data_IF_590237618097
#
_entry.id   IF_590237618097
#
_cell.length_a   1.000
_cell.length_b   1.000
_cell.length_c   1.000
_cell.angle_alpha   90.00
_cell.angle_beta   90.00
_cell.angle_gamma   90.00
#
_symmetry.space_group_name_H-M   'P 1'
#
loop_
_entity.id
_entity.type
_entity.pdbx_description
1 polymer ?
#
# COMPACT_ATOMS: atom_id res chain seq x y z
N UNK A 1 -6.00 -4.28 -38.68
CA UNK A 1 -5.16 -4.59 -37.17
C UNK A 1 -4.05 -6.06 -37.79
N UNK A 2 -2.64 -5.55 -38.27
CA UNK A 2 -2.08 -6.13 -38.63
C UNK A 2 -1.04 -6.95 -37.56
N UNK A 3 -1.56 -8.16 -37.39
CA UNK A 3 -0.88 -8.99 -36.10
C UNK A 3 0.33 -9.50 -36.79
N UNK A 4 1.70 -8.89 -36.38
CA UNK A 4 3.07 -10.47 -36.13
C UNK A 4 2.85 -11.33 -37.25
N UNK A 5 2.93 -10.81 -38.72
CA UNK A 5 3.55 -12.19 -39.53
C UNK A 5 4.83 -12.38 -38.75
N UNK A 6 4.67 -14.02 -38.13
CA UNK A 6 6.44 -14.25 -38.08
C UNK A 6 6.98 -14.19 -39.19
N UNK A 7 8.67 -14.09 -38.75
CA UNK A 7 9.36 -13.61 -39.67
C UNK A 7 9.53 -14.90 -40.85
N UNK A 8 8.91 -16.36 -41.10
CA UNK A 8 8.92 -17.34 -41.76
C UNK A 8 7.82 -17.77 -41.74
N UNK A 9 6.67 -17.57 -42.90
CA UNK A 9 5.50 -18.80 -42.94
C UNK A 9 5.82 -20.14 -43.10
N UNK A 10 5.00 -20.95 -42.48
CA UNK A 10 5.41 -22.02 -42.63
C UNK A 10 4.47 -22.26 -43.60
N UNK A 11 5.47 -23.24 -44.97
CA UNK A 11 4.04 -23.74 -46.45
C UNK A 11 2.97 -24.50 -45.83
N UNK A 12 2.34 -24.32 -46.48
CA UNK A 12 1.29 -25.74 -46.57
C UNK A 12 1.08 -27.21 -46.57
N UNK A 13 2.62 -26.95 -47.17
CA UNK A 13 3.01 -28.29 -47.77
C UNK A 13 4.02 -28.85 -46.60
N UNK A 14 4.53 -28.24 -45.42
CA UNK A 14 4.94 -28.93 -44.14
C UNK A 14 3.64 -29.16 -43.47
N UNK A 15 2.06 -29.12 -43.30
CA UNK A 15 0.93 -29.53 -42.65
C UNK A 15 0.76 -30.84 -43.10
N UNK A 16 1.80 -31.74 -43.24
CA UNK A 16 1.10 -33.46 -43.82
C UNK A 16 2.09 -34.17 -42.64
N UNK A 17 1.41 -35.54 -42.60
CA UNK A 17 1.71 -35.98 -41.83
C UNK A 17 3.01 -36.73 -41.74
N UNK A 18 3.57 -37.15 -43.12
CA UNK A 18 5.08 -37.39 -43.19
C UNK A 18 6.20 -36.27 -42.82
N UNK A 19 5.94 -34.99 -43.22
CA UNK A 19 7.02 -33.77 -42.92
C UNK A 19 6.79 -34.28 -41.67
N UNK A 20 5.84 -34.03 -40.84
CA UNK A 20 5.95 -33.99 -39.02
C UNK A 20 6.58 -35.27 -38.77
N UNK A 21 6.15 -36.15 -38.99
CA UNK A 21 7.39 -37.60 -38.85
C UNK A 21 8.68 -37.28 -39.13
N UNK A 22 9.21 -36.64 -40.33
CA UNK A 22 10.58 -36.79 -40.74
C UNK A 22 11.08 -35.42 -40.25
N UNK A 23 10.07 -34.35 -39.05
CA UNK A 23 11.28 -33.31 -38.78
C UNK A 23 11.51 -33.55 -37.39
N UNK A 24 12.56 -33.04 -36.92
CA UNK A 24 13.64 -33.65 -36.17
C UNK A 24 14.04 -32.15 -35.37
N UNK A 25 12.92 -30.56 -35.84
CA UNK A 25 13.68 -29.41 -35.04
C UNK A 25 12.15 -29.33 -34.27
N UNK A 26 12.20 -29.26 -32.66
CA UNK A 26 11.38 -28.84 -32.30
C UNK A 26 10.53 -27.56 -32.38
N UNK A 27 11.22 -26.28 -32.55
CA UNK A 27 10.77 -24.91 -33.09
C UNK A 27 10.56 -24.97 -34.52
N UNK A 28 10.65 -26.13 -35.26
CA UNK A 28 9.60 -25.73 -36.79
C UNK A 28 8.17 -26.56 -35.89
N UNK A 29 8.19 -27.55 -35.65
CA UNK A 29 6.86 -28.35 -35.26
C UNK A 29 6.17 -27.60 -33.90
N UNK A 30 6.68 -26.84 -33.14
CA UNK A 30 6.05 -25.87 -32.76
C UNK A 30 5.41 -24.48 -33.58
N UNK A 31 5.96 -24.48 -34.43
CA UNK A 31 5.44 -23.23 -35.61
C UNK A 31 3.82 -23.65 -36.25
N UNK A 32 4.41 -25.00 -36.62
CA UNK A 32 3.49 -25.68 -37.49
C UNK A 32 1.96 -25.72 -36.35
N UNK A 33 2.47 -26.60 -35.02
CA UNK A 33 1.31 -26.59 -34.25
C UNK A 33 0.56 -25.04 -33.94
N UNK A 34 1.25 -24.19 -33.83
CA UNK A 34 0.61 -23.00 -33.94
C UNK A 34 -0.24 -22.40 -35.03
N UNK A 35 0.19 -22.41 -35.84
CA UNK A 35 -1.01 -22.67 -37.04
C UNK A 35 -1.98 -23.04 -37.30
N UNK A 36 -1.66 -24.61 -36.70
CA UNK A 36 -2.91 -25.65 -36.89
C UNK A 36 -3.83 -25.20 -35.66
N UNK A 37 -3.63 -24.70 -34.72
CA UNK A 37 -3.91 -23.81 -33.83
C UNK A 37 -4.68 -22.57 -33.57
N UNK A 38 -4.50 -21.98 -34.67
CA UNK A 38 -4.68 -20.37 -35.38
C UNK A 38 -6.27 -20.60 -36.20
N UNK A 39 -6.05 -22.15 -36.47
CA UNK A 39 -7.46 -22.20 -37.41
C UNK A 39 -7.04 -21.32 -38.94
N UNK A 40 -6.31 -20.83 -39.13
CA UNK A 40 -6.28 -19.73 -40.44
C UNK A 40 -6.43 -20.85 -42.00
N UNK A 41 -5.65 -22.23 -41.76
CA UNK A 41 -5.92 -23.26 -42.96
C UNK A 41 -6.90 -23.94 -42.89
N UNK A 42 -7.46 -24.42 -41.68
CA UNK A 42 -8.86 -25.16 -41.38
C UNK A 42 -8.69 -25.83 -39.89
N UNK A 43 -9.55 -27.03 -39.46
CA UNK A 43 -9.41 -27.36 -38.50
C UNK A 43 -8.89 -28.80 -38.43
N UNK A 44 -8.11 -29.62 -38.34
CA UNK A 44 -7.63 -30.48 -38.39
C UNK A 44 -7.41 -31.18 -36.99
N UNK A 45 -8.20 -31.65 -36.16
CA UNK A 45 -7.54 -32.13 -35.05
C UNK A 45 -7.04 -33.22 -34.72
N UNK A 46 -7.24 -34.19 -35.54
CA UNK A 46 -5.95 -35.39 -35.74
C UNK A 46 -4.07 -35.17 -35.84
N UNK A 47 -4.52 -34.30 -36.87
CA UNK A 47 -2.90 -33.76 -37.21
C UNK A 47 -2.22 -32.95 -36.46
N UNK A 48 -3.57 -32.24 -35.16
CA UNK A 48 -3.10 -31.24 -34.14
C UNK A 48 -2.62 -32.17 -33.24
N UNK A 49 -3.03 -33.33 -33.02
CA UNK A 49 -2.35 -34.32 -31.97
C UNK A 49 -1.43 -34.84 -32.33
N UNK A 50 -1.55 -35.15 -33.60
CA UNK A 50 0.15 -36.02 -34.02
C UNK A 50 1.35 -34.76 -33.89
N UNK A 51 1.17 -33.68 -34.18
CA UNK A 51 2.00 -32.45 -33.97
C UNK A 51 2.25 -32.30 -32.56
N UNK A 52 1.71 -32.64 -31.77
CA UNK A 52 1.67 -32.52 -29.99
C UNK A 52 2.32 -33.78 -29.58
N UNK A 53 1.97 -35.01 -30.21
CA UNK A 53 2.49 -35.98 -29.55
C UNK A 53 4.39 -36.06 -30.07
N UNK A 54 4.26 -35.36 -31.32
CA UNK A 54 6.07 -35.59 -32.10
C UNK A 54 6.88 -34.35 -31.25
N UNK A 55 5.89 -33.32 -30.91
CA UNK A 55 6.43 -32.09 -29.97
C UNK A 55 6.79 -32.68 -28.67
N UNK A 56 5.98 -33.75 -28.04
CA UNK A 56 6.11 -34.23 -27.29
C UNK A 56 7.39 -34.93 -26.73
N UNK A 57 7.35 -36.00 -27.76
CA UNK A 57 8.98 -36.70 -27.70
C UNK A 57 9.75 -35.75 -27.90
N UNK A 58 9.59 -35.12 -28.92
CA UNK A 58 11.04 -33.64 -28.64
C UNK A 58 11.21 -33.08 -27.98
N UNK A 59 10.05 -31.96 -27.55
CA UNK A 59 10.33 -31.37 -26.42
C UNK A 59 9.16 -31.19 -25.56
N UNK A 60 9.26 -32.41 -24.25
CA UNK A 60 8.03 -32.28 -23.01
C UNK A 60 7.81 -31.11 -22.46
N UNK A 61 9.01 -29.74 -22.28
CA UNK A 61 8.61 -28.44 -21.52
C UNK A 61 8.40 -27.81 -22.83
N UNK A 62 8.43 -28.05 -23.85
CA UNK A 62 7.64 -27.17 -24.60
C UNK A 62 6.36 -26.27 -23.88
N UNK A 63 6.42 -25.17 -24.11
CA UNK A 63 5.08 -24.09 -23.23
C UNK A 63 3.65 -24.07 -24.88
N UNK A 64 3.93 -24.85 -25.82
CA UNK A 64 3.12 -24.88 -26.67
C UNK A 64 2.81 -25.84 -26.44
N UNK A 65 2.76 -27.09 -25.50
CA UNK A 65 2.08 -28.24 -24.65
C UNK A 65 1.63 -27.58 -23.39
N UNK A 66 1.18 -26.68 -22.92
CA UNK A 66 0.53 -26.01 -22.06
C UNK A 66 -0.52 -25.97 -22.22
N UNK A 67 -1.44 -26.27 -21.35
CA UNK A 67 -3.12 -26.36 -21.76
C UNK A 67 -3.34 -25.86 -20.56
N UNK A 68 -4.06 -24.81 -20.94
CA UNK A 68 -5.31 -24.25 -19.65
C UNK A 68 -6.25 -24.62 -18.80
N UNK A 69 -6.42 -25.14 -17.75
CA UNK A 69 -7.01 -26.30 -16.94
C UNK A 69 -7.75 -25.03 -16.17
N UNK A 70 -9.25 -25.23 -16.37
CA UNK A 70 -9.77 -24.42 -15.70
C UNK A 70 -9.67 -24.73 -14.06
N UNK A 71 -10.17 -23.65 -13.35
CA UNK A 71 -9.72 -23.86 -11.71
C UNK A 71 -10.84 -25.10 -11.59
N UNK A 72 -10.22 -25.88 -10.33
CA UNK A 72 -10.85 -27.31 -9.59
C UNK A 72 -11.95 -26.58 -8.59
N UNK A 73 -13.02 -27.30 -9.21
CA UNK A 73 -14.55 -26.56 -8.21
C UNK A 73 -14.22 -27.56 -7.42
N UNK A 74 -15.14 -27.09 -6.34
CA UNK A 74 -15.28 -28.12 -5.05
C UNK A 74 -16.22 -29.38 -5.47
N UNK A 75 -16.82 -29.40 -6.48
CA UNK A 75 -17.27 -30.88 -7.36
C UNK A 75 -16.45 -31.68 -7.83
N UNK A 76 -14.88 -31.43 -8.34
CA UNK A 76 -14.00 -32.25 -8.66
C UNK A 76 -13.27 -32.98 -7.71
N UNK A 77 -13.46 -32.71 -6.42
CA UNK A 77 -12.77 -33.26 -5.30
C UNK A 77 -13.65 -34.15 -4.88
N UNK A 78 -13.26 -35.44 -4.10
CA UNK A 78 -13.46 -36.71 -3.66
C UNK A 78 -14.67 -36.18 -2.51
N UNK A 79 -15.53 -36.66 -2.21
CA UNK A 79 -16.65 -36.40 -1.12
C UNK A 79 -15.96 -36.67 0.30
N UNK A 80 -15.44 -37.53 0.07
CA UNK A 80 -14.44 -37.89 1.86
C UNK A 80 -13.59 -36.39 2.23
N UNK A 81 -12.58 -36.30 1.07
CA UNK A 81 -11.67 -35.21 1.04
C UNK A 81 -12.40 -34.16 1.16
N UNK A 82 -13.15 -33.95 0.34
CA UNK A 82 -14.01 -32.75 0.89
C UNK A 82 -14.53 -32.32 1.98
N UNK A 83 -15.25 -33.51 2.70
CA UNK A 83 -15.78 -33.58 4.06
C UNK A 83 -14.85 -32.71 5.65
N UNK A 84 -13.51 -33.67 4.98
CA UNK A 84 -12.08 -33.74 5.70
C UNK A 84 -12.05 -32.19 5.87
N UNK A 85 -11.57 -31.61 4.66
CA UNK A 85 -11.72 -29.80 4.59
C UNK A 85 -12.71 -29.04 5.24
N UNK A 86 -13.99 -29.96 5.28
CA UNK A 86 -14.99 -28.99 5.32
C UNK A 86 -14.85 -28.62 7.30
N UNK A 87 -14.78 -29.96 7.67
CA UNK A 87 -14.47 -29.82 9.43
C UNK A 87 -13.12 -29.29 10.04
N UNK A 88 -12.36 -29.82 9.11
CA UNK A 88 -11.10 -28.86 9.42
C UNK A 88 -11.31 -27.26 9.33
N UNK A 89 -11.92 -26.73 8.59
CA UNK A 89 -12.34 -25.07 8.10
C UNK A 89 -13.43 -24.93 9.40
N UNK A 90 -14.38 -25.77 9.71
CA UNK A 90 -15.44 -25.59 10.75
C UNK A 90 -14.30 -25.36 12.19
N UNK A 91 -12.98 -26.42 12.76
CA UNK A 91 -12.96 -26.50 13.56
C UNK A 91 -11.64 -25.49 13.66
N UNK A 92 -11.01 -24.71 12.87
CA UNK A 92 -10.39 -23.88 12.76
C UNK A 92 -11.34 -22.64 12.92
N UNK A 93 -12.65 -22.32 12.28
CA UNK A 93 -13.12 -21.57 12.48
C UNK A 93 -13.63 -21.32 14.10
N UNK A 94 -13.89 -22.26 14.58
CA UNK A 94 -14.56 -22.37 16.21
C UNK A 94 -13.17 -21.70 17.18
N UNK A 95 -12.23 -22.41 16.94
CA UNK A 95 -10.32 -22.32 16.99
C UNK A 95 -10.79 -20.77 17.35
N UNK A 96 -10.95 -20.01 16.21
CA UNK A 96 -10.81 -18.49 16.28
C UNK A 96 -11.80 -17.82 16.76
N UNK A 97 -12.99 -17.99 17.18
CA UNK A 97 -14.11 -17.52 17.97
C UNK A 97 -13.60 -17.85 19.32
N UNK A 98 -13.46 -19.01 19.93
CA UNK A 98 -13.31 -18.89 21.23
C UNK A 98 -11.72 -17.97 21.33
N UNK A 99 -10.80 -17.76 20.51
CA UNK A 99 -9.69 -16.72 21.40
C UNK A 99 -10.66 -15.31 20.71
N UNK A 100 -11.06 -15.41 20.09
CA UNK A 100 -11.69 -14.02 19.90
C UNK A 100 -12.07 -13.59 20.97
N UNK A 101 -13.49 -14.57 21.45
CA UNK A 101 -14.10 -14.11 22.84
C UNK A 101 -13.04 -14.24 23.97
N UNK A 102 -12.00 -14.83 24.10
CA UNK A 102 -10.83 -14.99 25.50
C UNK A 102 -10.30 -13.20 25.34
N UNK A 103 -9.91 -12.60 24.45
CA UNK A 103 -9.71 -11.33 23.62
C UNK A 103 -10.53 -10.38 24.47
N UNK A 104 -11.49 -10.74 24.02
CA UNK A 104 -13.17 -10.07 24.67
C UNK A 104 -13.10 -9.83 25.98
N UNK A 105 -12.98 -11.18 26.52
CA UNK A 105 -13.44 -11.21 27.85
C UNK A 105 -12.54 -10.79 28.75
N UNK A 106 -11.12 -10.63 27.86
CA UNK A 106 -9.82 -9.72 29.01
C UNK A 106 -9.53 -8.07 28.45
N UNK A 107 -10.90 -7.50 27.85
CA UNK A 107 -10.75 -6.01 27.48
C UNK A 107 -11.90 -5.27 28.32
N UNK A 108 -11.09 -4.37 28.83
CA UNK A 108 -12.45 -3.47 29.93
C UNK A 108 -13.63 -3.30 28.70
N UNK A 109 -15.06 -2.91 29.66
CA UNK A 109 -16.23 -2.45 28.86
C UNK A 109 -16.12 -1.01 28.66
N UNK A 110 -15.65 -0.35 29.62
CA UNK A 110 -14.98 1.32 28.69
C UNK A 110 -14.59 1.19 27.27
N UNK A 111 -13.48 0.51 26.97
CA UNK A 111 -13.00 0.52 25.39
C UNK A 111 -14.08 0.31 24.52
N UNK A 112 -14.91 -0.39 24.88
CA UNK A 112 -15.49 -0.60 23.65
C UNK A 112 -16.89 -0.01 23.09
N UNK A 113 -17.21 0.64 24.56
CA UNK A 113 -18.46 2.27 24.27
C UNK A 113 -17.74 3.50 23.51
N UNK A 114 -16.19 3.38 23.37
CA UNK A 114 -15.35 4.23 22.95
C UNK A 114 -15.10 3.86 21.53
N UNK A 115 -15.03 3.24 21.29
CA UNK A 115 -14.14 2.21 19.59
C UNK A 115 -15.46 2.26 18.64
N UNK A 116 -16.67 1.84 18.94
CA UNK A 116 -18.10 2.13 18.11
C UNK A 116 -18.15 3.20 17.22
N UNK A 117 -17.77 4.36 17.81
CA UNK A 117 -17.72 5.40 17.27
C UNK A 117 -16.54 6.17 16.42
N UNK A 118 -15.73 5.51 16.53
CA UNK A 118 -14.24 5.92 16.13
C UNK A 118 -13.87 4.84 15.70
N UNK A 119 -14.22 3.84 14.80
CA UNK A 119 -13.98 3.28 13.73
C UNK A 119 -13.88 3.53 12.59
N UNK A 120 -13.29 3.93 11.39
CA UNK A 120 -13.96 3.77 10.34
C UNK A 120 -14.63 2.92 9.57
N UNK A 121 -15.87 3.03 9.19
CA UNK A 121 -16.75 2.19 8.72
C UNK A 121 -16.31 1.01 8.00
N UNK A 122 -16.17 0.08 8.38
CA UNK A 122 -16.37 -1.15 7.68
C UNK A 122 -16.37 -1.31 6.41
N UNK A 123 -15.16 -1.27 5.45
CA UNK A 123 -15.87 -1.35 3.83
C UNK A 123 -16.55 -2.30 3.49
N UNK A 124 -17.86 -2.08 4.10
CA UNK A 124 -19.18 -3.63 4.08
C UNK A 124 -19.46 -2.83 2.19
N UNK A 125 -19.19 -3.80 1.25
CA UNK A 125 -20.06 -3.63 -0.12
C UNK A 125 -21.62 -3.22 0.00
N UNK A 126 -21.60 -3.50 1.30
CA UNK A 126 -23.62 -3.11 1.20
C UNK A 126 -23.72 -1.77 1.80
N UNK A 127 -23.36 -1.13 1.99
CA UNK A 127 -24.00 0.36 1.84
C UNK A 127 -24.25 1.25 0.79
N UNK A 128 -25.87 0.66 0.23
CA UNK A 128 -26.29 1.78 -0.79
C UNK A 128 -25.93 3.65 -0.34
N UNK A 129 -24.95 3.51 -0.89
CA UNK A 129 -24.91 5.25 -1.23
C UNK A 129 -26.47 5.92 -1.38
N UNK A 130 -26.77 6.60 -0.42
CA UNK A 130 -27.92 7.21 -0.90
C UNK A 130 -27.15 8.42 -1.21
N UNK A 131 -26.67 8.88 -2.23
CA UNK A 131 -26.75 9.93 -2.75
C UNK A 131 -27.61 11.26 -2.89
N UNK A 132 -28.08 11.88 -1.86
CA UNK A 132 -28.40 12.94 -1.46
C UNK A 132 -27.42 14.07 -2.91
N UNK A 133 -28.24 14.91 -3.53
CA UNK A 133 -27.61 15.49 -4.21
C UNK A 133 -27.27 16.88 -4.25
N UNK A 134 -26.00 16.76 -3.53
CA UNK A 134 -24.94 17.83 -3.20
C UNK A 134 -24.57 18.71 -4.44
N UNK A 135 -24.86 19.97 -4.79
CA UNK A 135 -25.16 20.68 -5.75
C UNK A 135 -23.64 20.54 -6.45
N UNK A 136 -23.49 20.01 -7.91
CA UNK A 136 -22.23 19.94 -8.35
C UNK A 136 -21.89 21.60 -8.55
N UNK A 137 -21.18 22.05 -7.74
CA UNK A 137 -20.06 23.10 -8.95
C UNK A 137 -19.15 22.48 -9.92
N UNK A 138 -19.58 22.82 -11.14
CA UNK A 138 -18.97 23.07 -12.48
C UNK A 138 -17.69 23.66 -12.03
N UNK A 139 -16.19 22.87 -11.60
CA UNK A 139 -15.01 23.24 -12.04
C UNK A 139 -14.65 22.55 -13.61
N UNK A 140 -14.70 23.45 -14.20
CA UNK A 140 -14.07 23.32 -15.93
C UNK A 140 -12.61 23.44 -15.53
N UNK A 141 -11.75 22.31 -14.99
CA UNK A 141 -10.60 22.51 -15.42
C UNK A 141 -9.87 21.20 -15.64
N UNK A 142 -9.77 20.95 -16.92
CA UNK A 142 -9.24 19.72 -17.28
C UNK A 142 -8.05 18.95 -16.59
N UNK A 143 -8.41 18.08 -15.55
CA UNK A 143 -7.69 17.03 -14.70
C UNK A 143 -7.40 15.87 -15.26
N UNK A 144 -6.07 15.57 -15.99
CA UNK A 144 -5.62 14.67 -16.78
C UNK A 144 -6.21 13.17 -15.86
N UNK A 145 -6.70 12.35 -17.18
CA UNK A 145 -7.84 11.51 -16.61
C UNK A 145 -7.06 10.57 -15.68
N UNK A 146 -7.47 10.05 -14.78
CA UNK A 146 -7.28 9.16 -13.68
C UNK A 146 -7.57 7.75 -14.53
N UNK A 147 -6.50 7.28 -14.99
CA UNK A 147 -6.17 5.98 -14.83
C UNK A 147 -7.20 4.85 -14.52
N UNK A 148 -8.15 4.42 -15.19
CA UNK A 148 -9.74 3.48 -14.40
C UNK A 148 -8.10 2.06 -14.02
N UNK A 149 -8.87 1.77 -12.46
CA UNK A 149 -7.90 0.06 -12.01
C UNK A 149 -8.40 -0.73 -12.75
N UNK A 150 -9.29 -1.16 -13.81
CA UNK A 150 -9.39 -2.29 -14.41
C UNK A 150 -8.92 -1.84 -16.07
N UNK A 151 -8.56 -0.59 -16.24
CA UNK A 151 -7.90 -0.70 -17.80
C UNK A 151 -6.45 -1.10 -18.04
N UNK A 152 -6.25 -2.02 -17.75
CA UNK A 152 -4.90 -2.61 -18.38
C UNK A 152 -3.63 -2.11 -19.29
N UNK A 153 -4.62 -2.12 -20.30
CA UNK A 153 -3.61 -1.21 -21.69
C UNK A 153 -3.54 0.02 -21.45
N UNK A 154 -4.22 1.06 -20.63
CA UNK A 154 -4.02 2.33 -20.23
C UNK A 154 -2.63 2.22 -19.19
N UNK A 155 -2.70 1.23 -18.59
CA UNK A 155 -1.95 1.28 -17.56
C UNK A 155 -0.44 0.70 -18.08
N UNK A 156 -0.44 -0.36 -19.13
CA UNK A 156 0.62 -0.67 -19.28
C UNK A 156 1.60 0.57 -20.58
N UNK A 157 0.90 1.32 -21.22
CA UNK A 157 1.05 2.94 -21.83
C UNK A 157 1.61 3.66 -20.73
N UNK A 158 1.18 3.68 -19.48
CA UNK A 158 1.43 4.51 -18.66
C UNK A 158 3.10 4.69 -18.39
N UNK A 159 4.11 5.58 -18.48
CA UNK A 159 5.47 5.72 -18.34
C UNK A 159 5.71 6.36 -16.79
N UNK A 160 6.19 5.79 -15.75
CA UNK A 160 5.84 6.11 -14.84
C UNK A 160 7.60 6.78 -14.54
N UNK A 161 8.19 7.02 -15.08
CA UNK A 161 9.64 7.25 -15.49
C UNK A 161 9.50 8.85 -15.45
N UNK A 162 8.46 9.05 -16.55
CA UNK A 162 8.40 10.47 -17.46
C UNK A 162 7.49 11.08 -16.39
N UNK A 163 5.97 10.62 -15.49
CA UNK A 163 5.36 11.23 -14.70
C UNK A 163 5.99 11.39 -13.71
N UNK A 164 6.74 10.54 -12.83
CA UNK A 164 7.85 10.72 -11.77
C UNK A 164 9.06 11.97 -12.25
N UNK A 165 9.33 12.29 -13.23
CA UNK A 165 10.10 13.63 -14.11
C UNK A 165 9.44 14.45 -13.70
N UNK A 166 8.22 14.47 -14.51
CA UNK A 166 7.06 15.59 -14.32
C UNK A 166 7.27 16.04 -13.02
N UNK A 167 6.68 15.64 -11.73
CA UNK A 167 6.19 15.66 -11.06
C UNK A 167 7.23 16.05 -10.12
N UNK A 168 8.66 15.85 -10.58
CA UNK A 168 9.81 16.16 -9.33
C UNK A 168 10.38 17.68 -10.79
N UNK A 169 9.71 17.91 -11.25
CA UNK A 169 9.79 19.15 -12.23
C UNK A 169 9.21 20.29 -11.58
N UNK A 170 7.78 19.69 -11.40
CA UNK A 170 6.46 20.63 -11.05
C UNK A 170 6.80 20.57 -9.21
N UNK A 171 7.42 19.97 -8.59
CA UNK A 171 8.04 19.88 -7.29
C UNK A 171 8.93 21.00 -7.22
N UNK A 172 9.53 20.88 -8.19
CA UNK A 172 10.46 22.44 -8.10
C UNK A 172 10.21 24.45 -7.42
N UNK A 173 8.88 23.92 -7.12
CA UNK A 173 8.08 24.85 -6.26
C UNK A 173 7.34 24.53 -4.97
N UNK A 174 7.58 23.45 -4.89
CA UNK A 174 7.32 23.01 -3.93
C UNK A 174 7.70 22.04 -2.73
N UNK A 175 7.71 23.52 -1.59
CA UNK A 175 8.49 22.64 -0.72
C UNK A 175 7.72 21.74 0.20
N UNK A 176 8.26 20.38 -0.08
CA UNK A 176 7.33 18.99 0.60
C UNK A 176 8.05 19.22 1.91
N UNK A 177 8.97 20.11 2.28
CA UNK A 177 9.16 20.44 3.73
C UNK A 177 8.96 21.04 4.53
N UNK A 178 8.40 21.99 3.70
CA UNK A 178 7.43 22.90 4.69
C UNK A 178 6.12 23.23 4.66
N UNK A 179 5.31 22.25 4.32
CA UNK A 179 3.87 22.19 4.96
C UNK A 179 3.86 22.59 6.03
N UNK A 180 3.02 23.63 6.26
CA UNK A 180 2.88 24.19 8.01
C UNK A 180 2.18 23.33 8.40
N UNK A 181 2.87 23.10 9.41
CA UNK A 181 3.36 21.83 10.48
C UNK A 181 1.70 21.85 11.11
N UNK A 182 0.48 21.13 10.94
CA UNK A 182 -0.37 20.85 10.78
C UNK A 182 -0.16 20.89 12.69
N UNK A 183 -0.64 20.93 13.62
CA UNK A 183 -0.94 21.09 14.90
C UNK A 183 -1.19 19.48 15.21
N UNK A 184 -0.86 18.38 15.77
CA UNK A 184 -1.42 17.68 16.06
C UNK A 184 -2.66 17.74 17.12
N UNK A 185 -3.68 17.65 16.49
CA UNK A 185 -4.92 17.29 17.29
C UNK A 185 -4.49 16.06 18.75
N UNK A 186 -4.31 16.30 19.71
CA UNK A 186 -4.11 15.51 20.61
C UNK A 186 -5.28 14.57 20.94
N UNK A 187 -5.87 14.43 20.39
CA UNK A 187 -7.38 13.52 19.29
C UNK A 187 -6.20 11.95 19.45
N UNK A 188 -5.17 12.10 18.78
CA UNK A 188 -4.56 10.80 17.74
C UNK A 188 -3.65 10.50 18.95
N UNK A 189 -3.86 11.08 20.46
CA UNK A 189 -2.56 9.92 21.01
C UNK A 189 -3.73 9.08 22.56
N UNK A 190 -5.14 9.30 22.96
CA UNK A 190 -5.74 8.57 23.16
C UNK A 190 -5.58 7.50 23.27
N UNK A 191 -4.45 6.38 22.77
CA UNK A 191 -4.58 5.13 22.45
C UNK A 191 -3.36 4.21 22.60
N UNK A 192 -2.80 5.48 23.09
CA UNK A 192 -0.99 4.93 22.91
C UNK A 192 -0.19 4.42 24.34
N UNK A 193 0.16 3.57 24.96
CA UNK A 193 0.02 3.57 26.27
C UNK A 193 1.69 4.47 27.04
N UNK A 194 1.61 4.86 28.05
CA UNK A 194 2.34 5.72 28.80
C UNK A 194 3.72 5.99 28.08
N UNK A 195 4.48 4.23 28.05
CA UNK A 195 5.29 3.92 27.42
C UNK A 195 5.67 4.36 25.79
N UNK A 196 4.66 4.43 24.79
CA UNK A 196 4.86 4.41 23.91
C UNK A 196 4.62 6.66 23.49
N UNK A 197 3.97 6.50 24.70
CA UNK A 197 3.75 8.09 24.56
C UNK A 197 5.17 8.81 24.93
N UNK A 198 5.68 8.22 25.59
CA UNK A 198 7.23 8.91 25.81
C UNK A 198 8.18 8.96 24.88
N UNK A 199 8.49 7.76 24.21
CA UNK A 199 8.83 7.37 23.26
C UNK A 199 8.56 7.97 22.27
N UNK A 200 7.64 8.52 21.66
CA UNK A 200 7.05 9.40 20.49
C UNK A 200 7.69 10.60 20.78
N UNK A 201 7.17 11.20 22.34
CA UNK A 201 7.65 12.32 22.89
C UNK A 201 9.07 12.63 22.66
N UNK A 202 9.84 11.80 22.92
CA UNK A 202 11.15 11.91 23.06
C UNK A 202 11.46 12.21 21.71
N UNK A 203 11.29 11.42 20.55
CA UNK A 203 11.44 11.09 19.15
C UNK A 203 10.79 12.62 18.40
N UNK A 204 9.95 13.25 18.63
CA UNK A 204 9.47 14.49 18.93
C UNK A 204 10.34 15.88 19.38
N UNK A 205 10.94 15.58 20.59
CA UNK A 205 11.90 16.43 21.17
C UNK A 205 12.87 16.47 20.47
N UNK A 206 13.74 15.42 20.08
CA UNK A 206 14.75 15.39 18.98
C UNK A 206 15.13 16.04 17.42
N UNK A 207 13.76 15.94 16.95
CA UNK A 207 13.48 16.63 15.57
C UNK A 207 13.26 18.42 16.30
N UNK A 208 12.88 18.37 17.54
CA UNK A 208 12.98 19.92 17.57
C UNK A 208 14.26 20.30 17.13
N UNK A 209 15.27 19.27 18.55
CA UNK A 209 16.79 19.89 18.73
C UNK A 209 17.17 19.76 17.43
N UNK A 210 16.98 19.03 16.53
CA UNK A 210 17.46 19.19 15.37
C UNK A 210 17.14 20.73 14.52
N UNK A 211 16.05 20.82 14.21
CA UNK A 211 15.96 22.24 13.71
C UNK A 211 15.81 23.06 14.58
N UNK A 212 16.45 23.15 15.87
CA UNK A 212 17.12 23.77 16.67
C UNK A 212 18.43 24.21 16.13
N UNK A 213 19.08 23.09 15.73
CA UNK A 213 20.76 23.14 15.71
C UNK A 213 21.05 23.56 14.01
N UNK A 214 19.83 23.61 13.21
CA UNK A 214 20.00 23.95 11.81
C UNK A 214 19.49 25.97 11.72
N UNK A 215 19.29 26.10 12.53
CA UNK A 215 18.44 27.49 12.88
C UNK A 215 17.60 27.80 12.75
N UNK A 216 16.53 26.57 12.56
CA UNK A 216 14.89 27.16 12.34
C UNK A 216 14.47 26.89 13.49
N UNK A 217 14.21 28.13 14.17
CA UNK A 217 13.38 28.07 15.32
C UNK A 217 11.84 27.67 15.32
N UNK A 218 11.47 28.00 14.38
CA UNK A 218 10.00 28.23 14.06
C UNK A 218 9.35 26.55 14.04
N UNK A 219 10.34 25.97 12.96
CA UNK A 219 10.29 24.69 13.24
C UNK A 219 10.39 24.13 14.67
N UNK A 220 11.26 24.24 15.48
CA UNK A 220 11.70 24.20 16.56
C UNK A 220 10.51 24.04 17.30
N UNK A 221 10.01 25.18 17.79
CA UNK A 221 9.18 25.35 18.25
C UNK A 221 7.58 24.38 18.17
N UNK A 222 7.41 24.22 16.80
CA UNK A 222 6.20 23.24 16.16
C UNK A 222 6.59 21.73 16.77
N UNK A 223 7.91 21.57 16.81
CA UNK A 223 8.42 20.08 17.57
C UNK A 223 8.05 20.42 19.11
N UNK A 224 8.58 20.74 19.98
CA UNK A 224 8.33 21.14 20.82
C UNK A 224 7.22 21.01 21.43
N UNK A 225 6.33 22.13 20.98
CA UNK A 225 4.75 21.74 21.17
C UNK A 225 3.77 20.44 20.86
N UNK A 226 4.65 19.98 20.45
CA UNK A 226 3.98 18.50 19.95
C UNK A 226 4.43 17.44 20.64
N UNK A 227 5.91 17.84 21.56
CA UNK A 227 6.19 16.74 22.14
C UNK A 227 5.62 17.24 23.86
N UNK A 228 5.44 18.11 24.04
CA UNK A 228 5.07 18.66 25.38
C UNK A 228 2.90 18.60 25.35
N UNK A 229 2.41 18.80 24.29
CA UNK A 229 1.12 17.99 24.03
C UNK A 229 1.11 16.45 24.40
N UNK A 230 2.34 15.67 24.22
CA UNK A 230 2.51 14.29 24.33
C UNK A 230 2.53 13.46 26.05
N UNK A 231 3.45 14.52 26.18
CA UNK A 231 3.96 14.51 27.77
C UNK A 231 5.34 15.71 28.03
N UNK A 232 4.24 16.44 29.24
CA UNK A 232 4.88 17.53 29.36
C UNK A 232 6.15 17.38 30.38
N UNK A 233 7.30 17.93 29.63
CA UNK A 233 8.51 17.53 30.46
C UNK A 233 9.13 19.25 30.33
N UNK A 234 9.91 19.28 31.96
CA UNK A 234 10.79 20.27 32.55
C UNK A 234 11.85 20.57 31.02
N UNK A 235 12.66 19.69 30.37
CA UNK A 235 13.73 19.87 29.25
C UNK A 235 12.85 19.99 28.34
N UNK A 236 11.82 19.79 27.94
CA UNK A 236 11.23 19.86 26.68
C UNK A 236 10.48 21.41 26.55
N UNK A 237 9.99 22.15 27.84
CA UNK A 237 10.09 23.76 27.64
C UNK A 237 11.06 24.59 28.20
N UNK A 238 12.05 23.58 29.00
CA UNK A 238 13.40 24.84 28.73
C UNK A 238 14.13 24.86 27.20
N UNK A 239 14.09 23.72 26.16
CA UNK A 239 14.55 23.98 24.81
C UNK A 239 13.26 24.73 24.22
N UNK A 240 12.22 24.83 24.70
CA UNK A 240 11.18 25.46 23.88
C UNK A 240 11.67 27.22 24.44
N UNK A 241 11.55 27.85 25.76
CA UNK A 241 12.23 28.65 26.36
C UNK A 241 13.29 29.37 25.45
N UNK A 242 14.47 28.50 24.89
CA UNK A 242 15.33 28.91 24.36
C UNK A 242 15.36 29.16 22.77
N UNK A 243 14.36 28.29 22.40
CA UNK A 243 14.04 29.10 21.06
C UNK A 243 13.11 30.17 21.16
N UNK A 244 12.06 30.29 21.97
CA UNK A 244 11.65 31.98 22.17
C UNK A 244 12.81 32.93 22.27
N UNK A 245 13.80 32.90 23.14
CA UNK A 245 14.83 33.34 23.32
C UNK A 245 15.41 33.99 22.06
N UNK A 246 15.75 33.25 20.88
CA UNK A 246 16.62 32.71 19.68
C UNK A 246 15.60 34.04 18.87
N UNK A 247 14.44 33.41 18.62
CA UNK A 247 13.35 34.28 18.14
C UNK A 247 13.43 35.72 18.33
N UNK A 248 13.60 35.82 19.65
CA UNK A 248 13.51 37.57 20.47
C UNK A 248 11.98 37.22 20.71
N UNK A 249 11.39 36.29 21.06
CA UNK A 249 10.14 36.37 21.80
C UNK A 249 10.12 36.11 23.28
N UNK A 250 10.19 36.88 24.07
CA UNK A 250 10.75 37.13 25.34
C UNK A 250 9.84 36.55 26.70
N UNK A 251 8.63 37.02 26.23
CA UNK A 251 7.01 36.80 26.90
C UNK A 251 6.83 35.66 27.02
N UNK A 252 6.82 34.56 25.68
CA UNK A 252 6.74 33.12 25.99
C UNK A 252 7.84 32.40 26.84
N UNK A 253 8.92 33.38 26.18
CA UNK A 253 10.37 32.53 27.47
C UNK A 253 10.14 32.46 28.48
N UNK A 254 9.36 33.66 28.87
CA UNK A 254 9.41 33.90 30.62
C UNK A 254 8.68 32.94 31.06
N UNK A 255 7.29 32.52 30.59
CA UNK A 255 6.32 31.82 30.44
C UNK A 255 6.57 30.55 30.80
N UNK A 256 7.40 30.49 29.96
CA UNK A 256 8.07 28.95 29.96
C UNK A 256 9.27 28.40 30.78
N UNK A 257 9.62 29.31 31.32
CA UNK A 257 10.52 29.18 32.53
C UNK A 257 9.81 29.05 33.75
N UNK A 258 8.73 30.18 33.75
CA UNK A 258 7.98 29.73 35.30
C UNK A 258 7.53 28.51 35.47
N UNK A 259 6.82 27.86 34.13
CA UNK A 259 6.23 26.46 34.10
C UNK A 259 7.54 25.61 34.10
N UNK A 260 8.73 25.65 33.85
CA UNK A 260 9.81 24.76 34.60
C UNK A 260 10.38 24.97 36.09
N UNK A 261 10.06 26.37 36.57
CA UNK A 261 10.37 26.37 37.58
C UNK A 261 9.25 25.30 38.65
N UNK A 262 7.96 25.57 38.21
CA UNK A 262 7.02 25.06 39.05
C UNK A 262 7.24 23.47 39.02
N UNK A 263 7.59 22.73 37.95
CA UNK A 263 7.51 21.88 38.04
C UNK A 263 9.46 21.19 38.34
N UNK A 264 10.34 21.83 38.59
CA UNK A 264 11.17 21.48 38.94
C UNK A 264 12.25 22.70 39.64
N UNK A 265 11.67 23.12 40.84
CA UNK A 265 12.29 24.54 41.28
C UNK A 265 13.79 24.15 41.52
N UNK A 266 14.89 23.33 41.56
CA UNK A 266 16.19 22.62 41.07
C UNK A 266 16.92 22.99 40.08
N UNK A 267 15.93 23.62 39.18
CA UNK A 267 16.09 23.39 37.47
C UNK A 267 17.43 24.45 37.01
N UNK A 268 18.36 24.59 37.11
CA UNK A 268 19.50 25.51 36.76
C UNK A 268 19.28 26.05 35.60
N UNK A 269 19.02 25.68 34.71
CA UNK A 269 18.92 26.04 33.19
C UNK A 269 17.46 26.96 33.09
N UNK A 270 16.33 26.54 34.03
CA UNK A 270 15.64 27.50 33.93
C UNK A 270 15.89 28.78 34.78
N UNK A 271 16.38 28.77 35.75
CA UNK A 271 16.86 29.63 36.32
C UNK A 271 17.43 30.49 35.59
N UNK A 272 18.77 30.28 35.00
CA UNK A 272 19.60 30.99 34.39
C UNK A 272 18.87 31.73 33.22
N UNK A 273 17.61 30.71 32.43
CA UNK A 273 17.25 31.53 31.58
C UNK A 273 16.26 32.58 31.81
N UNK A 274 15.90 32.65 32.90
CA UNK A 274 14.29 33.35 33.44
C UNK A 274 15.11 34.63 34.21
N UNK A 275 16.85 34.79 34.44
CA UNK A 275 17.49 35.80 34.85
C UNK A 275 18.02 36.96 34.12
#
# INVERSE_FOLDING_TARGET
ANGNRSKNPVPVEHLDYAYIDQCNDAKEVERILRVLRSGEEGCFPHLTEFCEQRLAALAPQSRALWVDRPALTAASLPPEERAQLLDALQDWRDEMQKREEAIKATRPPEADALMGDLLPPVRNVHDKISVEKSVKKNIHGAAERRIRSVDYKAWDRFDVEVECARLDAADGKNELYNSPMKNISVTSCSRMSAAELAVRAEKEKEKGNDAFRAGDFAEALAYYNRSIALLPSAACYNNRALAHIKRATWDDALRDCDTVLGLEPNNIKGSVLHA
#
